data_IF_117945832290
#
_entry.id   IF_117945832290
#
_cell.length_a   1.000
_cell.length_b   1.000
_cell.length_c   1.000
_cell.angle_alpha   90.00
_cell.angle_beta   90.00
_cell.angle_gamma   90.00
#
_symmetry.space_group_name_H-M   'P 1'
#
loop_
_entity.id
_entity.type
_entity.pdbx_description
1 polymer ?
#
# COMPACT_ATOMS: atom_id res chain seq x y z
N UNK A 1 -30.38 6.85 13.92
CA UNK A 1 -30.34 6.40 12.96
C UNK A 1 -28.83 5.80 12.63
N UNK A 2 -28.62 4.24 12.16
CA UNK A 2 -27.06 3.86 12.03
C UNK A 2 -26.78 4.67 10.99
N UNK A 3 -25.46 4.49 11.38
CA UNK A 3 -24.22 5.35 9.75
C UNK A 3 -24.04 4.09 8.87
N UNK A 4 -23.93 4.54 7.79
CA UNK A 4 -23.57 3.63 6.90
C UNK A 4 -22.10 3.53 6.41
N UNK A 5 -21.74 1.99 6.41
CA UNK A 5 -20.07 1.41 6.21
C UNK A 5 -20.74 0.96 4.91
N UNK A 6 -19.73 1.57 3.51
CA UNK A 6 -19.59 0.79 2.75
C UNK A 6 -18.06 -0.14 2.68
N UNK A 7 -18.40 -1.20 3.03
CA UNK A 7 -16.85 -1.86 2.98
C UNK A 7 -16.68 -2.64 1.69
N UNK A 8 -15.52 -2.59 0.76
CA UNK A 8 -15.35 -2.95 -0.13
C UNK A 8 -14.36 -4.18 -0.15
N UNK A 9 -14.95 -5.37 -1.28
CA UNK A 9 -14.50 -6.66 -0.78
C UNK A 9 -14.69 -7.12 0.45
N UNK A 10 -15.73 -8.89 0.04
CA UNK A 10 -16.20 -9.50 1.03
C UNK A 10 -15.41 -10.92 0.94
N UNK A 11 -14.04 -11.18 0.47
CA UNK A 11 -14.03 -12.30 0.88
C UNK A 11 -13.16 -13.09 1.82
N UNK A 12 -12.83 -14.38 2.23
CA UNK A 12 -12.22 -14.47 3.30
C UNK A 12 -11.72 -13.97 4.22
N UNK A 13 -10.75 -13.29 3.73
CA UNK A 13 -9.63 -12.25 4.59
C UNK A 13 -10.16 -11.27 5.13
N UNK A 14 -11.36 -10.66 4.53
CA UNK A 14 -12.05 -9.78 4.93
C UNK A 14 -13.40 -10.10 6.45
N UNK A 15 -13.66 -11.33 6.42
CA UNK A 15 -14.57 -11.74 7.43
C UNK A 15 -13.95 -11.29 8.50
N UNK A 16 -13.10 -11.74 9.03
CA UNK A 16 -12.71 -11.17 10.32
C UNK A 16 -12.37 -9.49 10.68
N UNK A 17 -12.34 -8.49 9.73
CA UNK A 17 -13.15 -6.99 9.68
C UNK A 17 -14.30 -7.16 10.13
N UNK A 18 -15.27 -8.01 8.83
CA UNK A 18 -16.94 -7.13 8.93
C UNK A 18 -17.58 -7.96 10.05
N UNK A 19 -16.40 -8.93 10.81
CA UNK A 19 -17.42 -9.39 12.53
C UNK A 19 -16.66 -8.78 13.22
N UNK A 20 -15.65 -7.84 13.43
CA UNK A 20 -15.88 -6.53 13.84
C UNK A 20 -16.05 -5.72 14.21
N UNK A 21 -17.01 -5.45 13.24
CA UNK A 21 -17.58 -4.11 12.98
C UNK A 21 -19.24 -3.99 14.20
N UNK A 22 -18.81 -3.00 15.06
CA UNK A 22 -20.25 -2.60 15.40
C UNK A 22 -21.28 -2.25 14.36
N UNK A 23 -22.06 -3.45 14.85
CA UNK A 23 -23.71 -3.61 14.16
C UNK A 23 -24.46 -2.45 14.75
N UNK A 24 -24.67 -2.38 16.22
CA UNK A 24 -25.48 -1.32 16.62
C UNK A 24 -25.28 0.22 15.91
N UNK A 25 -23.84 0.32 15.46
CA UNK A 25 -24.00 1.57 15.19
C UNK A 25 -23.69 1.84 13.64
N UNK A 26 -23.68 0.83 13.46
CA UNK A 26 -22.96 0.58 12.05
C UNK A 26 -24.08 0.18 10.95
N UNK A 27 -24.19 0.45 9.52
CA UNK A 27 -25.35 -0.81 8.75
C UNK A 27 -24.36 -0.71 7.60
N UNK A 28 -24.23 -2.00 7.33
CA UNK A 28 -22.28 -2.56 6.49
C UNK A 28 -23.55 -2.72 5.36
N UNK A 29 -22.66 -2.02 4.08
CA UNK A 29 -23.30 -2.37 2.53
C UNK A 29 -22.43 -2.72 2.04
N UNK A 30 -22.19 -3.99 1.61
CA UNK A 30 -20.95 -4.58 1.02
C UNK A 30 -21.07 -4.52 -0.25
N UNK A 31 -19.80 -4.36 -0.93
CA UNK A 31 -19.37 -4.47 -2.31
C UNK A 31 -18.25 -5.42 -2.53
N UNK A 32 -18.89 -6.06 -3.45
CA UNK A 32 -18.02 -7.07 -4.29
C UNK A 32 -18.02 -7.88 -5.29
N UNK A 33 -17.21 -7.99 -6.67
CA UNK A 33 -17.65 -8.27 -7.77
C UNK A 33 -17.87 -10.10 -7.57
N UNK A 34 -17.43 -10.71 -7.09
CA UNK A 34 -18.28 -11.90 -6.32
C UNK A 34 -19.50 -12.50 -5.92
N UNK A 35 -20.45 -12.48 -6.68
CA UNK A 35 -21.99 -12.01 -6.32
C UNK A 35 -22.04 -13.51 -4.50
N UNK A 36 -21.20 -13.85 -4.43
CA UNK A 36 -21.31 -15.51 -4.01
C UNK A 36 -20.14 -15.55 -3.03
N UNK A 37 -19.67 -13.83 -2.42
CA UNK A 37 -18.62 -13.36 -1.90
C UNK A 37 -18.65 -13.97 -0.40
N UNK A 38 -17.81 -14.71 0.47
CA UNK A 38 -18.21 -15.88 1.31
C UNK A 38 -18.80 -14.28 2.52
N UNK A 39 -18.28 -13.02 2.69
CA UNK A 39 -18.58 -12.28 3.27
C UNK A 39 -19.58 -11.53 3.62
N UNK A 40 -20.47 -12.13 2.62
CA UNK A 40 -22.19 -11.31 2.26
C UNK A 40 -23.28 -11.44 2.93
N UNK A 41 -22.92 -12.18 4.20
CA UNK A 41 -23.89 -12.64 4.73
C UNK A 41 -23.44 -11.86 5.96
N UNK A 42 -22.80 -11.32 6.09
CA UNK A 42 -22.24 -10.58 7.31
C UNK A 42 -23.15 -9.21 6.92
N UNK A 43 -23.23 -8.59 5.94
CA UNK A 43 -23.71 -7.34 5.38
C UNK A 43 -25.14 -7.28 5.52
N UNK A 44 -25.56 -5.80 5.87
CA UNK A 44 -27.04 -5.50 5.83
C UNK A 44 -27.94 -5.60 4.59
N UNK A 45 -26.78 -4.72 3.72
CA UNK A 45 -27.27 -4.66 1.87
C UNK A 45 -25.19 -5.24 1.29
N UNK A 46 -25.89 -5.56 -0.26
CA UNK A 46 -25.02 -6.34 -0.53
C UNK A 46 -25.03 -6.40 -2.14
N UNK A 47 -24.00 -5.63 -2.83
CA UNK A 47 -24.02 -5.32 -4.17
C UNK A 47 -22.75 -6.02 -4.62
N UNK A 48 -23.46 -6.80 -6.02
CA UNK A 48 -22.34 -7.02 -6.28
C UNK A 48 -21.53 -6.15 -7.85
N UNK A 49 -20.36 -5.27 -7.27
CA UNK A 49 -19.97 -4.04 -7.79
C UNK A 49 -18.81 -4.24 -7.53
N UNK A 50 -17.55 -4.53 -8.23
CA UNK A 50 -16.31 -4.66 -8.15
C UNK A 50 -15.92 -3.13 -7.24
N UNK A 51 -14.44 -2.72 -6.78
CA UNK A 51 -13.67 -1.72 -6.42
C UNK A 51 -13.08 -1.17 -7.24
N UNK A 52 -13.21 -1.41 -8.79
CA UNK A 52 -12.15 -0.89 -9.67
C UNK A 52 -13.61 -0.69 -11.08
N UNK A 53 -14.80 -1.03 -10.26
CA UNK A 53 -15.98 -0.04 -11.31
C UNK A 53 -16.74 0.86 -10.14
N UNK A 54 -15.86 2.14 -10.99
CA UNK A 54 -15.82 3.33 -10.19
C UNK A 54 -17.51 3.95 -10.24
N UNK A 55 -18.04 3.63 -11.38
CA UNK A 55 -19.24 4.48 -11.46
C UNK A 55 -20.62 3.58 -10.93
N UNK A 56 -20.19 2.46 -10.74
CA UNK A 56 -21.28 1.20 -10.23
C UNK A 56 -20.68 1.47 -8.81
N UNK A 57 -19.88 1.51 -8.06
CA UNK A 57 -19.64 2.36 -6.83
C UNK A 57 -20.34 3.45 -6.52
N UNK A 58 -20.51 4.28 -7.27
CA UNK A 58 -21.23 5.73 -6.55
C UNK A 58 -22.93 5.11 -7.14
N UNK A 59 -23.00 4.41 -8.13
CA UNK A 59 -24.74 4.12 -8.03
C UNK A 59 -24.95 3.37 -6.71
N UNK A 60 -24.08 2.79 -6.42
CA UNK A 60 -24.64 2.22 -4.55
C UNK A 60 -24.59 3.20 -4.26
N UNK A 61 -23.60 4.87 -4.08
CA UNK A 61 -24.02 5.13 -2.94
C UNK A 61 -25.08 5.91 -2.86
N UNK A 62 -25.71 6.19 -4.45
CA UNK A 62 -26.93 7.11 -4.45
C UNK A 62 -28.06 6.04 -3.99
N UNK A 63 -27.85 5.06 -4.22
CA UNK A 63 -29.04 3.67 -4.21
C UNK A 63 -29.23 3.63 -3.07
N UNK A 64 -28.18 3.41 -1.71
CA UNK A 64 -28.06 3.40 -0.51
C UNK A 64 -28.10 4.74 0.46
N UNK A 65 -27.96 5.87 -0.33
CA UNK A 65 -28.19 7.27 0.26
C UNK A 65 -26.78 7.36 1.13
N UNK A 66 -25.66 7.55 0.74
CA UNK A 66 -24.81 7.70 1.41
C UNK A 66 -24.58 9.22 1.61
N UNK A 67 -24.15 9.70 2.77
CA UNK A 67 -24.05 10.81 2.91
C UNK A 67 -21.88 11.31 3.78
N UNK A 68 -21.56 12.73 4.17
CA UNK A 68 -20.56 12.29 4.17
C UNK A 68 -20.16 12.19 5.65
N UNK A 69 -21.57 11.97 6.49
CA UNK A 69 -21.39 11.25 7.92
C UNK A 69 -21.23 9.37 7.99
N UNK A 70 -21.72 9.44 7.07
CA UNK A 70 -21.00 7.92 6.69
C UNK A 70 -19.40 7.22 6.28
N UNK A 71 -19.11 5.97 6.12
CA UNK A 71 -17.88 6.06 6.40
C UNK A 71 -17.69 4.69 4.59
N UNK A 72 -16.18 5.10 4.58
CA UNK A 72 -15.70 3.74 3.40
C UNK A 72 -14.49 2.80 4.16
N UNK A 73 -14.68 1.49 3.65
CA UNK A 73 -13.49 0.86 4.31
C UNK A 73 -12.98 0.01 3.26
N UNK A 74 -11.96 -0.96 3.38
CA UNK A 74 -11.45 -1.70 2.82
C UNK A 74 -10.25 -2.25 3.59
N UNK A 75 -10.08 -3.43 3.18
CA UNK A 75 -8.92 -4.46 3.85
C UNK A 75 -8.97 -5.56 2.91
N UNK A 76 -9.29 -5.28 1.64
CA UNK A 76 -8.87 -5.71 0.05
C UNK A 76 -7.89 -5.50 -0.14
N UNK A 77 -6.99 -6.10 -1.67
CA UNK A 77 -6.13 -5.68 -2.14
C UNK A 77 -6.43 -3.88 -1.71
N UNK A 78 -4.63 -3.51 -2.31
CA UNK A 78 -4.31 -2.19 -1.86
C UNK A 78 -5.04 -1.29 -3.07
N UNK A 79 -5.11 -1.62 -4.29
CA UNK A 79 -6.21 -1.26 -5.42
C UNK A 79 -7.53 -1.17 -5.20
N UNK A 80 -8.55 -1.56 -4.00
CA UNK A 80 -9.66 -1.22 -3.65
C UNK A 80 -9.84 0.16 -2.78
N UNK A 81 -8.72 0.97 -2.58
CA UNK A 81 -8.27 2.00 -2.09
C UNK A 81 -8.48 3.17 -2.97
N UNK A 82 -8.58 2.59 -4.03
CA UNK A 82 -8.25 3.88 -5.26
C UNK A 82 -10.36 4.07 -5.40
N UNK A 83 -10.77 2.91 -5.39
CA UNK A 83 -12.55 3.22 -5.34
C UNK A 83 -12.81 3.62 -4.16
N UNK A 84 -12.44 3.23 -3.09
CA UNK A 84 -12.63 3.65 -1.77
C UNK A 84 -12.47 5.09 -1.99
N UNK A 85 -11.08 6.00 -2.29
CA UNK A 85 -11.23 7.00 -1.98
C UNK A 85 -11.63 7.85 -3.61
N UNK A 86 -12.19 7.31 -4.28
CA UNK A 86 -12.94 8.27 -5.31
C UNK A 86 -14.69 8.14 -5.10
N UNK A 87 -14.81 6.59 -4.42
CA UNK A 87 -16.04 6.94 -3.25
C UNK A 87 -16.42 8.08 -2.37
N UNK A 88 -15.16 8.06 -1.66
CA UNK A 88 -15.61 9.07 -0.70
C UNK A 88 -15.74 10.64 -1.17
N UNK A 89 -14.79 10.92 -2.05
CA UNK A 89 -14.38 12.18 -2.73
C UNK A 89 -16.16 12.93 -3.29
N UNK A 90 -16.55 11.92 -4.10
CA UNK A 90 -17.98 11.82 -4.36
C UNK A 90 -19.04 12.31 -3.43
N UNK A 91 -19.22 11.54 -2.20
CA UNK A 91 -20.09 11.70 -1.08
C UNK A 91 -19.50 12.02 -0.46
N UNK A 92 -18.33 12.89 -0.29
CA UNK A 92 -17.88 14.41 0.80
C UNK A 92 -17.71 13.41 2.23
N UNK A 93 -17.04 11.88 2.05
CA UNK A 93 -16.83 10.88 2.93
C UNK A 93 -15.58 11.42 3.63
N UNK A 94 -14.80 11.36 4.59
CA UNK A 94 -13.77 11.57 4.98
C UNK A 94 -12.57 10.52 4.90
N UNK A 95 -11.63 10.73 4.11
CA UNK A 95 -10.62 9.66 3.11
C UNK A 95 -9.90 10.19 2.97
N UNK A 96 -8.48 9.73 2.90
CA UNK A 96 -7.46 10.22 1.86
C UNK A 96 -7.46 10.50 0.53
N UNK A 97 -7.19 11.26 0.01
CA UNK A 97 -7.46 12.03 -1.19
C UNK A 97 -6.99 10.92 -2.53
N UNK A 98 -7.97 11.08 -3.32
CA UNK A 98 -7.12 10.10 -4.87
C UNK A 98 -5.97 10.06 -4.82
N UNK A 99 -5.26 11.51 -5.33
CA UNK A 99 -4.15 11.85 -5.14
C UNK A 99 -2.73 11.21 -4.06
N UNK A 100 -3.12 10.91 -2.66
CA UNK A 100 -2.13 10.87 -2.25
C UNK A 100 -2.30 9.11 -2.03
N UNK A 101 -3.82 8.15 -2.10
CA UNK A 101 -3.96 7.23 -2.69
C UNK A 101 -2.99 6.67 -3.76
N UNK A 102 -2.93 7.74 -4.89
CA UNK A 102 -2.21 7.15 -6.34
C UNK A 102 -0.82 6.96 -6.05
N UNK A 103 -0.22 8.46 -5.01
CA UNK A 103 1.18 8.44 -4.55
C UNK A 103 1.63 7.04 -3.66
N UNK A 104 0.99 6.79 -3.22
CA UNK A 104 1.15 5.19 -2.03
C UNK A 104 1.17 4.34 -2.78
N UNK A 105 0.78 3.45 -3.61
CA UNK A 105 0.26 2.86 -4.74
C UNK A 105 1.41 2.28 -5.83
N UNK A 106 1.88 3.53 -6.29
CA UNK A 106 2.84 3.59 -7.17
C UNK A 106 4.33 4.12 -6.79
N UNK A 107 5.31 2.67 -7.10
CA UNK A 107 6.43 2.97 -6.53
C UNK A 107 7.34 4.34 -7.15
N UNK A 108 7.27 4.76 -8.64
CA UNK A 108 7.95 5.38 -8.83
C UNK A 108 7.75 6.63 -8.74
N UNK A 109 6.38 6.95 -8.06
CA UNK A 109 6.00 8.27 -7.25
C UNK A 109 6.19 8.52 -6.07
N UNK A 110 6.34 7.26 -5.17
CA UNK A 110 6.60 7.77 -3.83
C UNK A 110 7.90 7.28 -3.72
N UNK A 111 8.76 6.91 -4.30
CA UNK A 111 10.54 6.81 -4.29
C UNK A 111 10.56 8.25 -5.32
N UNK A 112 10.12 9.06 -5.86
CA UNK A 112 10.67 10.24 -6.36
C UNK A 112 10.39 11.47 -5.31
N UNK A 113 9.00 10.57 -4.38
CA UNK A 113 8.88 12.12 -3.75
C UNK A 113 9.54 11.71 -2.28
N UNK A 114 9.75 11.43 -2.53
CA UNK A 114 10.83 10.60 -1.07
C UNK A 114 12.59 11.15 -1.46
N UNK A 115 12.46 10.89 -1.99
CA UNK A 115 14.09 11.62 -2.65
C UNK A 115 13.96 13.32 -3.02
N UNK A 116 12.82 13.39 -3.31
CA UNK A 116 12.91 14.71 -3.04
C UNK A 116 12.67 15.67 -1.83
N UNK A 117 12.23 14.76 -0.59
CA UNK A 117 12.04 15.29 0.58
C UNK A 117 12.91 15.00 1.24
N UNK A 118 13.85 14.42 1.44
CA UNK A 118 15.12 13.76 1.85
C UNK A 118 14.50 12.92 2.78
N UNK A 119 13.62 12.19 2.31
CA UNK A 119 13.45 10.76 3.23
C UNK A 119 14.47 9.47 2.22
N UNK A 120 15.12 8.93 3.52
CA UNK A 120 15.92 7.82 3.16
C UNK A 120 15.57 6.58 2.69
N UNK A 121 15.99 6.49 1.05
CA UNK A 121 15.18 5.20 0.49
C UNK A 121 16.57 4.60 -0.10
N UNK A 122 16.82 3.03 -0.26
CA UNK A 122 17.79 2.92 -1.27
C UNK A 122 18.10 3.16 -2.50
N UNK A 123 19.19 3.42 -3.11
CA UNK A 123 19.68 3.55 -4.31
C UNK A 123 18.83 3.22 -5.57
N UNK A 124 17.84 3.67 -5.90
CA UNK A 124 16.67 3.27 -7.22
C UNK A 124 17.06 4.23 -8.64
N UNK A 125 16.21 3.34 -9.40
CA UNK A 125 16.38 3.66 -10.90
C UNK A 125 14.85 3.31 -11.50
N UNK A 126 14.39 4.10 -12.31
CA UNK A 126 13.31 3.87 -12.95
C UNK A 126 13.63 3.19 -14.41
N UNK A 127 13.34 2.13 -14.87
CA UNK A 127 13.75 0.86 -15.61
C UNK A 127 12.92 0.79 -16.47
N UNK A 128 12.88 1.38 -18.49
CA UNK A 128 11.88 0.50 -18.82
C UNK A 128 12.14 -0.70 -19.58
N UNK A 129 13.70 -1.06 -20.16
CA UNK A 129 14.66 -1.63 -21.06
C UNK A 129 15.82 -2.50 -20.05
N UNK A 130 16.14 -3.29 -20.91
CA UNK A 130 17.60 -4.27 -20.27
C UNK A 130 18.78 -3.57 -20.82
N UNK A 131 18.88 -2.10 -21.37
CA UNK A 131 19.63 -1.68 -21.88
C UNK A 131 19.84 -0.63 -20.80
N UNK A 132 18.63 -0.12 -20.04
CA UNK A 132 19.03 0.73 -19.16
C UNK A 132 19.35 0.28 -17.85
N UNK A 133 18.06 -1.23 -17.62
CA UNK A 133 19.06 -1.47 -16.40
C UNK A 133 20.63 -1.77 -16.36
N UNK A 134 21.38 -2.77 -17.94
CA UNK A 134 22.88 -2.63 -18.22
C UNK A 134 23.57 -0.97 -17.53
N UNK A 135 22.89 -0.30 -17.97
CA UNK A 135 23.61 1.31 -17.79
C UNK A 135 23.67 1.53 -16.34
N UNK A 136 22.75 1.19 -15.36
CA UNK A 136 22.66 1.52 -14.13
C UNK A 136 23.07 0.35 -13.55
N UNK A 137 23.42 -1.23 -13.49
CA UNK A 137 24.64 -1.81 -13.46
C UNK A 137 25.40 -1.54 -13.33
N UNK A 138 26.35 -0.82 -14.55
CA UNK A 138 28.02 -0.22 -14.66
C UNK A 138 28.39 0.51 -13.60
N UNK A 139 27.06 1.47 -13.29
CA UNK A 139 26.74 2.73 -12.55
C UNK A 139 26.89 2.61 -10.74
N UNK A 140 26.61 1.43 -10.91
CA UNK A 140 26.67 0.82 -9.25
C UNK A 140 27.64 -0.10 -8.77
N UNK A 141 27.94 0.04 -8.02
CA UNK A 141 29.12 -0.52 -6.84
C UNK A 141 28.48 -1.84 -6.30
N UNK A 142 26.89 -1.71 -5.95
CA UNK A 142 26.21 -2.89 -4.91
C UNK A 142 26.78 -3.99 -6.43
N UNK A 143 26.81 -4.87 -5.32
CA UNK A 143 26.63 -6.78 -5.60
C UNK A 143 25.41 -7.26 -5.80
N UNK A 144 24.42 -7.02 -4.82
CA UNK A 144 23.15 -7.20 -5.27
C UNK A 144 21.67 -6.23 -5.64
N UNK A 145 21.41 -6.65 -6.19
CA UNK A 145 20.16 -5.57 -6.16
C UNK A 145 18.98 -6.49 -6.60
N UNK A 146 17.33 -5.39 -6.05
CA UNK A 146 16.05 -6.07 -6.17
C UNK A 146 15.55 -5.41 -7.40
N UNK A 147 14.82 -5.78 -8.11
CA UNK A 147 13.98 -5.73 -9.25
C UNK A 147 12.36 -5.97 -9.16
N UNK A 148 12.25 -4.85 -9.09
CA UNK A 148 10.15 -4.68 -8.11
C UNK A 148 9.22 -4.44 -9.65
N UNK A 149 8.06 -4.88 -9.60
CA UNK A 149 7.76 -3.87 -10.79
C UNK A 149 7.04 -2.41 -9.93
N UNK A 150 6.67 -1.61 -11.01
CA UNK A 150 6.82 -0.25 -10.37
C UNK A 150 5.11 -0.45 -9.44
N UNK A 151 3.98 -1.03 -10.18
CA UNK A 151 2.69 -1.24 -9.58
C UNK A 151 2.85 -2.63 -9.37
N UNK A 152 3.10 -2.86 -7.99
CA UNK A 152 3.05 -4.13 -7.20
C UNK A 152 1.13 -4.79 -7.15
N UNK A 153 0.84 -5.75 -8.01
CA UNK A 153 -0.15 -6.62 -7.27
C UNK A 153 0.14 -8.09 -6.81
N UNK A 154 1.63 -8.12 -6.72
CA UNK A 154 1.61 -9.36 -6.59
C UNK A 154 3.44 -9.25 -5.55
N UNK A 155 3.77 -10.20 -4.37
CA UNK A 155 4.83 -10.08 -4.03
C UNK A 155 6.02 -10.76 -4.62
N UNK A 156 5.12 -11.65 -6.12
CA UNK A 156 6.23 -12.83 -7.24
C UNK A 156 7.08 -11.81 -7.99
N UNK A 157 6.69 -10.23 -7.95
CA UNK A 157 7.21 -9.73 -8.74
C UNK A 157 8.47 -8.90 -8.38
N UNK A 158 9.28 -9.38 -7.22
CA UNK A 158 10.19 -8.84 -6.75
C UNK A 158 11.42 -9.74 -6.37
N UNK A 159 12.45 -9.42 -7.25
CA UNK A 159 13.58 -10.14 -7.95
C UNK A 159 15.14 -10.07 -7.36
N UNK A 160 15.48 -10.88 -6.26
CA UNK A 160 16.62 -10.37 -5.59
C UNK A 160 17.62 -10.92 -6.72
N UNK A 161 19.03 -10.43 -7.21
CA UNK A 161 19.72 -10.89 -8.19
C UNK A 161 21.03 -10.29 -7.94
N UNK A 162 22.22 -11.38 -8.28
CA UNK A 162 23.70 -10.38 -8.17
C UNK A 162 23.85 -9.79 -9.70
N UNK A 163 24.95 -8.46 -9.57
CA UNK A 163 25.03 -7.81 -10.73
C UNK A 163 25.50 -8.94 -11.91
N UNK A 164 26.44 -9.85 -11.31
CA UNK A 164 27.11 -10.80 -13.07
C UNK A 164 26.22 -11.54 -12.94
N UNK A 165 25.22 -12.36 -12.46
CA UNK A 165 24.24 -13.11 -12.96
C UNK A 165 22.54 -12.48 -13.03
N UNK A 166 22.15 -11.30 -14.21
CA UNK A 166 21.18 -10.54 -14.40
C UNK A 166 20.66 -11.84 -15.08
N UNK A 167 18.59 -11.52 -14.57
CA UNK A 167 18.16 -12.64 -14.79
C UNK A 167 17.20 -11.90 -16.39
N UNK A 168 18.14 -12.13 -17.78
CA UNK A 168 18.18 -11.52 -18.45
C UNK A 168 16.42 -11.69 -19.27
N UNK A 169 16.28 -12.81 -19.89
CA UNK A 169 14.84 -12.75 -20.98
C UNK A 169 13.38 -12.52 -20.18
N UNK A 170 13.37 -13.72 -19.19
CA UNK A 170 12.25 -14.35 -19.19
C UNK A 170 11.75 -13.34 -18.22
N UNK A 171 12.47 -12.01 -17.29
CA UNK A 171 11.99 -11.04 -16.32
C UNK A 171 10.68 -9.97 -17.40
N UNK A 172 11.46 -9.53 -18.53
CA UNK A 172 10.99 -8.59 -19.07
C UNK A 172 10.25 -9.22 -20.01
N UNK A 173 9.97 -10.77 -20.48
CA UNK A 173 8.76 -11.03 -21.75
C UNK A 173 8.19 -12.25 -21.38
N UNK A 174 8.09 -12.73 -20.12
CA UNK A 174 7.48 -13.97 -19.32
C UNK A 174 6.10 -13.74 -18.79
N UNK A 175 6.28 -12.64 -18.18
CA UNK A 175 5.26 -12.76 -17.33
C UNK A 175 4.10 -11.83 -16.92
N UNK A 176 4.52 -10.91 -17.00
CA UNK A 176 3.30 -9.82 -17.59
C UNK A 176 2.98 -9.26 -18.63
N UNK A 177 1.32 -10.08 -18.68
CA UNK A 177 0.40 -9.48 -19.97
C UNK A 177 -0.19 -8.00 -19.68
N UNK A 178 0.42 -7.67 -18.72
CA UNK A 178 -0.18 -5.77 -18.30
C UNK A 178 1.28 -5.12 -18.66
N UNK A 179 1.27 -4.33 -20.05
CA UNK A 179 2.40 -3.46 -20.43
C UNK A 179 2.12 -2.56 -19.80
N UNK A 180 3.59 -2.93 -18.77
CA UNK A 180 4.15 -1.44 -17.88
C UNK A 180 5.23 -0.74 -18.17
N UNK A 181 5.08 0.76 -17.77
CA UNK A 181 5.82 1.11 -18.35
C UNK A 181 7.33 1.33 -18.07
N UNK A 182 7.31 1.12 -16.63
CA UNK A 182 8.38 0.95 -15.81
C UNK A 182 8.81 0.13 -14.90
N UNK A 183 10.20 -0.50 -14.43
CA UNK A 183 10.53 -1.64 -13.39
C UNK A 183 11.32 -0.41 -12.46
N UNK A 184 11.31 -0.54 -11.11
CA UNK A 184 12.09 -0.42 -10.13
C UNK A 184 13.32 -1.14 -9.94
N UNK A 185 14.52 -0.40 -10.16
CA UNK A 185 15.80 -1.28 -9.88
C UNK A 185 16.43 -0.21 -8.45
N UNK A 186 16.68 -1.40 -7.39
CA UNK A 186 17.15 -1.15 -6.32
C UNK A 186 18.33 -1.85 -6.00
N UNK A 187 19.50 -1.07 -5.12
CA UNK A 187 20.63 -1.33 -4.53
C UNK A 187 19.95 -2.12 -3.28
N UNK A 188 20.43 -3.53 -3.05
CA UNK A 188 20.59 -4.26 -1.66
C UNK A 188 20.89 -2.83 -1.02
N UNK A 189 20.01 -2.71 0.54
CA UNK A 189 20.80 -1.93 1.82
C UNK A 189 20.76 -2.94 2.74
N UNK A 190 21.59 -3.18 2.80
CA UNK A 190 21.91 -4.10 4.67
C UNK A 190 21.16 -4.16 5.82
N UNK A 191 20.62 -4.76 6.49
CA UNK A 191 20.03 -4.39 8.00
C UNK A 191 18.83 -5.24 8.07
N UNK A 192 18.04 -4.85 9.75
CA UNK A 192 16.87 -5.42 10.05
C UNK A 192 15.58 -5.43 9.13
N UNK A 193 14.94 -5.94 8.77
CA UNK A 193 13.73 -6.05 7.88
C UNK A 193 12.75 -5.70 9.27
N UNK A 194 12.21 -4.67 8.97
CA UNK A 194 11.03 -4.00 9.67
C UNK A 194 9.84 -3.27 9.17
N UNK A 195 8.67 -3.80 10.15
CA UNK A 195 7.39 -3.10 9.41
C UNK A 195 7.03 -1.91 10.54
N UNK A 196 6.69 -0.94 10.05
CA UNK A 196 6.32 0.20 10.63
C UNK A 196 4.87 0.43 10.88
N UNK A 197 3.91 0.49 11.68
CA UNK A 197 2.64 0.95 11.61
C UNK A 197 2.20 2.07 11.95
N UNK A 198 1.87 3.29 11.71
CA UNK A 198 1.57 4.40 12.28
C UNK A 198 0.35 4.69 12.29
N UNK A 199 -0.22 5.25 13.35
CA UNK A 199 -1.67 5.77 13.26
C UNK A 199 -2.22 7.26 14.17
N UNK A 200 -1.97 8.22 13.58
CA UNK A 200 -2.36 8.91 14.35
C UNK A 200 -0.69 9.58 15.16
N UNK A 201 -0.78 9.75 16.53
CA UNK A 201 0.28 9.68 17.37
C UNK A 201 1.18 8.73 17.56
N UNK A 202 0.32 7.35 17.50
CA UNK A 202 1.10 5.61 17.53
C UNK A 202 1.68 5.34 16.80
N UNK A 203 2.60 4.28 17.15
CA UNK A 203 3.17 3.65 16.30
C UNK A 203 3.42 2.16 16.62
N UNK A 204 3.80 0.87 15.62
CA UNK A 204 3.99 0.05 16.66
C UNK A 204 4.63 -1.19 15.80
N UNK A 205 5.91 -1.33 15.77
CA UNK A 205 6.98 -1.87 14.93
C UNK A 205 6.26 -3.89 15.00
N UNK A 206 7.32 -4.10 14.11
CA UNK A 206 6.87 -5.67 13.90
C UNK A 206 8.34 -6.28 12.83
N UNK A 207 8.41 -7.19 13.51
CA UNK A 207 9.23 -7.87 12.57
C UNK A 207 8.82 -8.50 11.15
N UNK A 208 9.18 -8.25 9.96
CA UNK A 208 9.02 -8.49 8.69
C UNK A 208 9.29 -9.91 8.39
N UNK A 209 9.73 -10.46 9.07
CA UNK A 209 9.65 -12.08 8.43
C UNK A 209 8.68 -13.06 9.69
N UNK A 210 8.53 -12.83 11.06
CA UNK A 210 7.61 -13.07 11.48
C UNK A 210 6.27 -12.42 11.56
N UNK A 211 6.17 -11.23 11.66
CA UNK A 211 5.12 -10.30 11.71
C UNK A 211 4.49 -10.43 12.90
N UNK A 212 5.68 -10.57 13.69
CA UNK A 212 5.37 -10.45 15.28
C UNK A 212 5.77 -8.75 15.79
N UNK A 213 5.33 -8.19 17.06
CA UNK A 213 5.56 -6.90 17.43
C UNK A 213 6.32 -7.29 18.11
N UNK A 214 7.52 -6.49 17.84
CA UNK A 214 8.38 -6.06 18.18
C UNK A 214 9.00 -4.74 19.03
N UNK A 215 10.09 -4.69 20.33
CA UNK A 215 10.17 -3.65 20.52
C UNK A 215 11.72 -3.60 20.88
N UNK A 216 12.49 -4.45 20.15
CA UNK A 216 14.12 -4.75 20.40
C UNK A 216 14.70 -3.32 19.42
N UNK A 217 14.58 -2.11 18.24
CA UNK A 217 14.80 -1.61 17.71
C UNK A 217 14.17 -0.24 18.03
N UNK A 218 13.40 -0.51 18.66
CA UNK A 218 12.60 1.18 19.54
C UNK A 218 13.02 2.24 19.68
N UNK A 219 14.75 2.20 20.22
CA UNK A 219 15.37 2.94 20.38
C UNK A 219 16.28 3.88 19.50
N UNK A 220 16.54 2.77 18.76
CA UNK A 220 17.37 3.18 17.41
C UNK A 220 16.74 3.48 16.04
N UNK A 221 15.23 3.26 16.73
CA UNK A 221 14.31 4.17 15.35
C UNK A 221 13.95 5.24 16.04
N UNK A 222 13.50 5.54 17.49
CA UNK A 222 13.48 7.02 17.67
C UNK A 222 15.17 8.08 17.17
N UNK A 223 16.07 7.01 17.71
CA UNK A 223 16.83 7.80 17.91
C UNK A 223 17.77 8.41 16.25
N UNK A 224 17.06 7.83 15.13
CA UNK A 224 17.43 7.88 13.67
C UNK A 224 16.26 8.93 13.36
N UNK A 225 15.13 9.14 14.49
CA UNK A 225 14.15 10.24 13.64
C UNK A 225 13.14 9.49 12.53
N UNK A 226 13.50 8.60 12.32
CA UNK A 226 12.56 7.23 11.54
C UNK A 226 10.97 8.09 11.79
N UNK A 227 10.22 7.85 12.86
CA UNK A 227 9.31 8.35 13.39
C UNK A 227 8.64 9.69 12.97
N UNK A 228 9.61 10.44 13.20
CA UNK A 228 8.68 12.00 12.72
C UNK A 228 9.24 11.93 11.06
N UNK A 229 9.93 11.43 10.68
CA UNK A 229 10.03 10.97 8.93
C UNK A 229 8.92 10.91 8.40
N UNK A 230 8.35 9.53 8.94
CA UNK A 230 6.85 8.92 8.70
C UNK A 230 5.86 9.86 8.65
N UNK A 231 5.77 10.40 9.92
CA UNK A 231 5.22 10.99 10.81
C UNK A 231 4.64 12.72 9.50
N UNK A 232 5.79 13.33 9.18
CA UNK A 232 6.05 14.49 8.25
C UNK A 232 5.55 13.58 7.15
N UNK A 233 5.38 12.52 6.37
CA UNK A 233 5.19 12.01 5.34
C UNK A 233 3.64 12.10 5.11
N UNK A 234 2.56 11.75 6.35
CA UNK A 234 1.19 11.42 6.29
C UNK A 234 0.65 12.65 6.22
N UNK A 235 1.73 13.31 7.31
CA UNK A 235 1.03 14.94 7.66
C UNK A 235 0.75 15.75 6.34
N UNK A 236 1.92 15.76 5.42
CA UNK A 236 1.69 16.25 3.97
C UNK A 236 0.62 15.53 3.16
N UNK A 237 0.35 14.10 3.23
CA UNK A 237 -0.40 13.76 2.79
C UNK A 237 -2.19 13.92 2.96
N UNK A 238 -1.97 14.26 4.42
CA UNK A 238 -3.28 14.36 4.91
C UNK A 238 -4.29 12.90 5.39
N UNK A 239 -3.40 12.42 5.48
CA UNK A 239 -3.36 10.76 6.04
C UNK A 239 -3.45 10.10 7.45
N UNK A 240 -3.14 11.30 8.19
CA UNK A 240 -3.43 11.37 10.13
C UNK A 240 -4.28 10.21 10.58
N UNK A 241 -5.70 10.32 10.37
CA UNK A 241 -6.66 9.91 10.78
C UNK A 241 -6.44 8.16 10.46
N UNK A 242 -5.68 7.66 9.77
CA UNK A 242 -5.22 6.47 8.92
C UNK A 242 -4.56 5.49 9.25
N UNK A 243 -4.49 4.32 9.18
CA UNK A 243 -3.31 3.33 9.47
C UNK A 243 -2.77 3.08 8.25
N UNK A 244 -0.95 3.44 8.60
CA UNK A 244 -0.49 4.09 7.04
C UNK A 244 0.86 2.37 7.83
N UNK A 245 1.39 1.67 6.99
CA UNK A 245 2.12 0.66 6.85
C UNK A 245 3.35 1.58 5.93
N UNK A 246 4.79 1.13 6.89
CA UNK A 246 5.73 1.12 6.04
C UNK A 246 7.03 -0.16 6.23
N UNK A 247 7.34 -0.35 5.30
CA UNK A 247 8.17 -1.36 5.50
C UNK A 247 10.14 -0.70 5.18
N UNK A 248 10.52 -0.57 6.32
CA UNK A 248 11.94 -0.14 6.47
C UNK A 248 12.83 -1.41 6.84
N UNK A 249 14.19 -1.21 5.68
CA UNK A 249 15.66 -2.02 6.72
C UNK A 249 16.07 -0.90 7.39
N UNK A 250 16.80 -0.70 8.30
CA UNK A 250 17.30 -0.60 9.97
C UNK A 250 18.90 -1.44 9.67
N UNK A 251 19.63 -0.53 10.19
CA UNK A 251 20.67 -0.89 10.11
C UNK A 251 21.28 0.15 11.69
N UNK A 252 22.75 0.52 12.20
CA UNK A 252 22.80 0.51 13.73
C UNK A 252 23.22 2.13 13.38
N UNK A 253 23.48 2.45 11.75
CA UNK A 253 23.73 4.12 12.22
C UNK A 253 22.72 4.65 10.89
N UNK A 254 21.76 3.93 10.36
CA UNK A 254 20.68 4.62 9.43
C UNK A 254 19.61 3.68 8.95
N UNK A 255 18.60 4.01 8.36
CA UNK A 255 17.54 3.33 7.81
C UNK A 255 17.15 3.90 6.22
N UNK A 256 16.25 2.84 5.52
CA UNK A 256 15.64 3.33 4.79
C UNK A 256 14.44 2.85 4.50
N UNK A 257 13.48 3.19 3.53
CA UNK A 257 12.18 2.62 3.66
C UNK A 257 12.24 2.40 2.25
N UNK A 258 11.12 1.42 2.25
CA UNK A 258 11.07 0.18 1.58
C UNK A 258 10.13 0.14 0.49
N UNK A 259 8.86 0.55 0.84
CA UNK A 259 6.94 0.25 0.91
C UNK A 259 6.60 1.00 1.80
N UNK A 260 5.60 1.42 1.05
CA UNK A 260 3.85 1.79 1.67
C UNK A 260 2.71 1.50 1.43
N UNK A 261 2.06 0.91 2.60
CA UNK A 261 0.92 0.38 2.29
C UNK A 261 -0.09 0.89 3.30
N UNK A 262 -1.64 0.38 2.88
CA UNK A 262 -2.76 1.33 3.47
C UNK A 262 -3.73 0.22 3.83
#
# INVERSE_FOLDING_TARGET
MRRKLLFLGCNYDQIPYLESIDKQNWKIVGADLNQNAPGRHLCDKFHSVGYDDLAGLIEVGVREKFTKDDMVFTAAAQFAQKGAAHFASNFKISFPSEESIDLCLDKTKYYDWFSKNGVPIPKTWNIKDIDELKKCLKLSKSEFFYLKSDFSKNPHYVYRFNSLKVPWEGFFWGRDRYLREFYVLQEEFQGVSLRINVYSDRFNVFDFLTGSKTNIHHKEIISLGVIDTLRDFISQQKMQDWLIKFDIILNDDSYVVLDIGM
#
